data_IF_378595696787
#
_entry.id   IF_378595696787
#
_cell.length_a   1.000
_cell.length_b   1.000
_cell.length_c   1.000
_cell.angle_alpha   90.00
_cell.angle_beta   90.00
_cell.angle_gamma   90.00
#
_symmetry.space_group_name_H-M   'P 1'
#
loop_
_entity.id
_entity.type
_entity.pdbx_description
1 polymer ?
#
# COMPACT_ATOMS: atom_id res chain seq x y z
N UNK A 1 -2.32 3.75 -5.10
CA UNK A 1 -1.29 4.92 -5.55
C UNK A 1 -1.77 6.09 -5.96
N UNK A 2 -1.96 6.25 -7.28
CA UNK A 2 -2.35 6.88 -8.29
C UNK A 2 -3.40 7.45 -7.51
N UNK A 3 -4.60 7.40 -6.91
CA UNK A 3 -4.93 8.96 -6.62
C UNK A 3 -4.52 9.88 -5.03
N UNK A 4 -3.70 9.09 -4.78
CA UNK A 4 -3.12 9.34 -3.51
C UNK A 4 -1.55 10.33 -3.88
N UNK A 5 -1.46 10.27 -5.10
CA UNK A 5 0.19 10.82 -5.05
C UNK A 5 0.07 12.11 -4.41
N UNK A 6 -0.31 13.04 -4.91
CA UNK A 6 -0.62 14.37 -4.37
C UNK A 6 0.01 14.45 -2.56
N UNK A 7 -0.32 13.09 -1.63
CA UNK A 7 -0.33 13.22 -0.34
C UNK A 7 1.57 12.97 0.17
N UNK A 8 1.83 12.37 -1.22
CA UNK A 8 3.76 12.27 -1.08
C UNK A 8 4.63 13.07 -1.74
N UNK A 9 3.89 14.44 -2.18
CA UNK A 9 4.57 15.47 -2.63
C UNK A 9 4.69 16.26 -1.42
N UNK A 10 5.89 16.96 -1.98
CA UNK A 10 6.02 18.23 -1.06
C UNK A 10 6.87 18.01 -0.10
N UNK A 11 7.66 19.10 0.09
CA UNK A 11 8.79 18.86 1.43
C UNK A 11 8.24 19.42 2.71
N UNK A 12 7.04 19.17 3.38
CA UNK A 12 6.77 19.55 4.57
C UNK A 12 5.64 18.13 4.83
N UNK A 13 6.25 17.68 6.09
CA UNK A 13 5.86 16.58 6.84
C UNK A 13 4.28 16.65 7.48
N UNK A 14 3.11 16.86 6.80
CA UNK A 14 1.97 16.31 7.63
C UNK A 14 1.67 15.52 8.06
N UNK A 15 0.89 15.54 9.47
CA UNK A 15 -0.06 14.30 9.73
C UNK A 15 -0.55 13.35 8.86
N UNK A 16 -0.88 13.96 7.47
CA UNK A 16 -1.64 13.06 6.59
C UNK A 16 -0.75 12.75 5.64
N UNK A 17 0.58 13.29 5.40
CA UNK A 17 1.82 12.03 4.46
C UNK A 17 2.08 11.49 5.11
N UNK A 18 2.37 11.92 6.72
CA UNK A 18 2.53 10.51 7.75
C UNK A 18 2.15 9.51 7.90
N UNK A 19 0.58 9.56 7.37
CA UNK A 19 -0.01 8.55 7.48
C UNK A 19 -0.13 7.89 6.04
N UNK A 20 0.49 8.42 5.35
CA UNK A 20 0.25 8.04 3.61
C UNK A 20 1.14 7.07 3.66
N UNK A 21 2.65 7.28 4.35
CA UNK A 21 3.84 6.55 4.05
C UNK A 21 3.34 5.79 5.27
N UNK A 22 3.15 5.40 6.16
CA UNK A 22 2.57 4.17 7.26
C UNK A 22 1.58 3.32 6.62
N UNK A 23 1.02 3.53 5.82
CA UNK A 23 -0.33 2.90 5.28
C UNK A 23 0.55 2.28 3.95
N UNK A 24 1.41 2.48 3.02
CA UNK A 24 2.26 2.01 2.41
C UNK A 24 3.04 0.87 2.94
N UNK A 25 3.89 1.52 3.63
CA UNK A 25 4.69 0.82 4.17
C UNK A 25 4.12 -0.87 5.23
N UNK A 26 2.81 -0.38 5.61
CA UNK A 26 1.72 -1.49 6.23
C UNK A 26 1.91 -2.79 4.55
N UNK A 27 1.41 -1.93 4.02
CA UNK A 27 0.96 -2.77 2.79
C UNK A 27 1.98 -2.99 2.07
N UNK A 28 2.77 -2.89 2.02
CA UNK A 28 4.55 -3.40 1.63
C UNK A 28 4.85 -4.63 2.35
N UNK A 29 5.26 -4.54 3.76
CA UNK A 29 5.66 -5.37 4.84
C UNK A 29 4.35 -6.55 4.41
N UNK A 30 3.11 -6.49 4.58
CA UNK A 30 2.46 -7.69 4.07
C UNK A 30 2.55 -8.58 2.63
N UNK A 31 2.50 -7.69 1.52
CA UNK A 31 2.00 -8.10 0.53
C UNK A 31 3.80 -9.28 0.43
N UNK A 32 4.50 -8.18 1.55
CA UNK A 32 5.98 -9.55 1.06
C UNK A 32 6.05 -10.91 2.00
N UNK A 33 5.34 -10.75 3.12
CA UNK A 33 4.82 -12.04 4.23
C UNK A 33 3.96 -12.80 3.34
N UNK A 34 3.05 -12.28 2.27
CA UNK A 34 1.83 -13.19 1.56
C UNK A 34 2.44 -13.72 -0.02
N UNK A 35 3.75 -13.07 -0.40
CA UNK A 35 4.57 -13.44 -1.28
C UNK A 35 5.32 -14.81 -1.02
N UNK A 36 5.75 -14.68 -0.13
CA UNK A 36 6.96 -15.74 0.66
C UNK A 36 6.70 -17.12 -0.01
N UNK A 37 5.66 -17.64 -0.02
CA UNK A 37 5.48 -18.90 -0.61
C UNK A 37 5.37 -19.28 -2.15
N UNK A 38 4.89 -18.27 -2.85
CA UNK A 38 4.98 -17.89 -4.25
C UNK A 38 6.63 -17.42 -5.02
N UNK A 39 7.03 -16.53 -4.48
CA UNK A 39 8.24 -15.72 -4.97
C UNK A 39 9.18 -15.74 -3.59
N UNK A 40 9.95 -16.57 -3.04
CA UNK A 40 10.49 -16.77 -1.41
C UNK A 40 11.61 -15.79 -1.62
N UNK A 41 12.62 -15.72 -2.73
CA UNK A 41 14.02 -15.35 -2.72
C UNK A 41 13.34 -13.30 -2.87
N UNK A 42 12.61 -13.25 -3.51
CA UNK A 42 12.36 -11.79 -3.68
C UNK A 42 11.27 -11.11 -2.99
N UNK A 43 10.63 -11.90 -1.83
CA UNK A 43 10.01 -11.82 -0.82
C UNK A 43 10.38 -11.41 0.66
N UNK A 44 11.73 -12.28 1.13
CA UNK A 44 12.69 -12.14 1.46
C UNK A 44 13.53 -10.99 1.87
N UNK A 45 14.16 -10.64 0.36
CA UNK A 45 14.72 -9.78 0.00
C UNK A 45 14.20 -7.90 0.22
N UNK A 46 12.80 -8.02 -0.13
CA UNK A 46 12.07 -6.82 0.33
C UNK A 46 11.55 -6.73 1.80
N UNK A 47 11.17 -7.76 2.36
CA UNK A 47 11.13 -7.95 4.10
C UNK A 47 12.31 -7.42 4.34
N UNK A 48 13.49 -8.16 4.09
CA UNK A 48 15.32 -7.37 4.92
C UNK A 48 15.05 -5.91 4.54
N UNK A 49 15.18 -5.70 3.60
CA UNK A 49 14.94 -4.15 3.00
C UNK A 49 14.20 -3.21 3.98
N UNK A 50 13.21 -3.40 4.15
CA UNK A 50 12.06 -3.12 4.93
C UNK A 50 12.13 -2.65 6.10
N UNK A 51 12.80 -3.80 7.20
CA UNK A 51 12.52 -4.28 8.46
C UNK A 51 14.47 -3.46 8.92
N UNK A 52 15.26 -3.55 8.17
CA UNK A 52 16.71 -2.76 7.91
C UNK A 52 16.49 -1.15 7.99
N UNK A 53 15.67 -0.72 7.59
CA UNK A 53 14.81 0.71 7.09
C UNK A 53 14.75 1.31 8.52
N UNK A 54 13.75 0.08 8.97
CA UNK A 54 12.65 0.74 9.79
C UNK A 54 13.07 0.12 11.66
N UNK A 55 13.78 -0.82 11.55
CA UNK A 55 14.17 -1.76 12.59
C UNK A 55 13.06 -2.01 13.63
N UNK A 56 11.92 -2.38 12.74
CA UNK A 56 10.60 -2.50 13.45
C UNK A 56 10.50 -3.95 13.99
N UNK A 57 11.26 -4.85 13.85
CA UNK A 57 10.98 -6.22 13.76
C UNK A 57 12.46 -6.55 14.14
N UNK A 58 12.64 -7.96 14.82
CA UNK A 58 13.79 -8.41 15.19
C UNK A 58 13.87 -10.28 14.36
N UNK A 59 13.10 -10.07 13.60
CA UNK A 59 13.37 -11.58 12.76
C UNK A 59 14.14 -11.48 11.73
N UNK A 60 14.62 -12.64 11.17
CA UNK A 60 15.77 -12.36 10.17
C UNK A 60 15.49 -12.37 8.79
N UNK A 61 14.42 -13.06 8.30
CA UNK A 61 13.90 -13.72 7.38
C UNK A 61 12.29 -13.76 7.41
N UNK A 62 11.73 -13.17 6.23
CA UNK A 62 10.33 -13.43 5.98
C UNK A 62 9.98 -14.51 5.91
N UNK A 63 10.64 -15.81 6.08
CA UNK A 63 9.94 -17.04 5.89
C UNK A 63 9.91 -17.58 7.59
N UNK A 64 10.81 -16.74 8.79
CA UNK A 64 10.42 -16.92 10.14
C UNK A 64 9.32 -15.92 10.20
N UNK A 65 8.63 -15.14 10.13
CA UNK A 65 7.72 -14.02 10.45
C UNK A 65 6.47 -14.77 9.95
N UNK A 66 5.60 -14.61 10.87
CA UNK A 66 3.91 -15.19 11.01
C UNK A 66 3.29 -14.47 9.87
N UNK A 67 2.58 -15.50 8.97
CA UNK A 67 1.63 -15.34 8.20
C UNK A 67 0.18 -13.86 8.34
N UNK A 68 0.14 -13.32 7.72
CA UNK A 68 -0.31 -12.02 8.05
C UNK A 68 -1.92 -12.60 8.08
N UNK A 69 -2.51 -12.00 8.80
CA UNK A 69 -3.88 -11.47 9.64
C UNK A 69 -4.76 -10.90 9.81
N UNK A 70 -6.08 -10.89 9.06
CA UNK A 70 -7.36 -10.12 8.94
C UNK A 70 -7.20 -9.08 9.81
N UNK A 71 -7.10 -8.11 9.92
CA UNK A 71 -7.52 -6.90 10.79
C UNK A 71 -9.26 -6.42 10.37
N UNK A 72 -10.03 -7.08 10.74
CA UNK A 72 -11.17 -6.68 10.64
C UNK A 72 -12.27 -5.21 11.24
N UNK A 73 -11.40 -4.92 12.06
CA UNK A 73 -11.62 -3.31 12.67
C UNK A 73 -10.90 -2.23 11.98
N UNK A 74 -10.16 -2.45 11.09
CA UNK A 74 -9.42 -2.10 9.79
C UNK A 74 -10.08 -1.64 8.40
N UNK A 75 -11.49 -2.73 8.28
CA UNK A 75 -12.39 -2.45 7.32
C UNK A 75 -13.44 -1.66 7.53
N UNK A 76 -13.43 -1.00 6.43
CA UNK A 76 -14.48 0.44 6.32
C UNK A 76 -15.27 0.06 5.79
N UNK A 77 -15.70 -0.56 5.00
CA UNK A 77 -17.07 -1.19 3.65
C UNK A 77 -17.80 0.32 3.21
N UNK A 78 -17.58 1.14 4.13
CA UNK A 78 -18.56 2.50 3.24
C UNK A 78 -17.70 3.09 2.69
N UNK A 79 -15.94 3.54 3.66
CA UNK A 79 -15.40 4.49 2.78
C UNK A 79 -14.66 3.30 1.37
N UNK A 80 -14.59 2.08 1.66
CA UNK A 80 -14.34 1.41 0.41
C UNK A 80 -15.35 1.49 -0.99
N UNK A 81 -16.83 1.81 -0.73
CA UNK A 81 -17.39 1.73 -1.49
C UNK A 81 -17.27 3.43 -2.18
N UNK A 82 -17.00 4.32 -1.65
CA UNK A 82 -16.60 5.59 -1.65
C UNK A 82 -15.26 5.55 -2.63
N UNK A 83 -14.66 5.07 -2.46
CA UNK A 83 -13.12 5.06 -3.36
C UNK A 83 -13.10 4.31 -4.15
N UNK A 84 -14.55 3.22 -4.27
CA UNK A 84 -14.81 2.28 -5.88
C UNK A 84 -15.27 3.58 -6.70
N UNK A 85 -16.32 4.25 -6.23
CA UNK A 85 -16.76 4.97 -6.76
C UNK A 85 -16.30 6.16 -7.21
N UNK A 86 -15.05 6.38 -6.29
CA UNK A 86 -14.18 7.66 -6.81
C UNK A 86 -13.34 6.96 -8.20
N UNK A 87 -12.60 6.32 -8.05
CA UNK A 87 -12.06 5.58 -9.07
C UNK A 87 -12.92 5.14 -10.62
N UNK A 88 -14.16 5.00 -10.57
CA UNK A 88 -14.75 4.28 -11.59
C UNK A 88 -15.46 5.73 -12.46
N UNK A 89 -15.83 6.73 -11.43
CA UNK A 89 -15.69 7.84 -11.75
C UNK A 89 -14.67 8.59 -13.00
N UNK A 90 -13.83 8.56 -11.84
CA UNK A 90 -12.33 8.97 -12.57
C UNK A 90 -12.26 8.17 -13.86
N UNK A 91 -12.08 6.96 -13.74
CA UNK A 91 -11.96 6.07 -15.34
C UNK A 91 -12.85 6.87 -16.40
N UNK A 92 -14.16 7.01 -15.83
CA UNK A 92 -15.13 7.37 -16.90
C UNK A 92 -14.80 8.32 -17.60
N UNK A 93 -14.12 9.62 -16.83
CA UNK A 93 -13.93 10.74 -17.13
C UNK A 93 -12.59 10.74 -18.31
N UNK A 94 -11.65 9.55 -17.65
CA UNK A 94 -10.60 9.85 -18.21
C UNK A 94 -10.63 9.02 -20.07
N UNK A 95 -11.61 8.17 -19.49
CA UNK A 95 -11.93 7.41 -21.19
C UNK A 95 -12.88 8.76 -22.08
N UNK A 96 -14.18 9.18 -21.70
CA UNK A 96 -14.12 10.42 -22.28
C UNK A 96 -13.63 11.71 -23.04
N UNK A 97 -12.40 11.89 -22.04
CA UNK A 97 -11.68 12.73 -22.57
C UNK A 97 -10.74 12.09 -23.63
N UNK A 98 -10.54 10.85 -23.47
CA UNK A 98 -9.87 10.33 -24.46
C UNK A 98 -10.42 10.66 -25.75
N UNK A 99 -11.46 9.91 -25.46
CA UNK A 99 -12.86 10.14 -27.26
C UNK A 99 -12.80 11.15 -27.46
N UNK A 100 -12.52 12.05 -26.58
CA UNK A 100 -13.18 13.48 -27.85
C UNK A 100 -11.75 14.31 -27.25
N UNK A 101 -10.36 14.02 -27.37
CA UNK A 101 -8.79 14.22 -27.62
C UNK A 101 -8.59 15.43 -27.03
N UNK A 102 -9.24 15.17 -25.50
CA UNK A 102 -9.50 16.72 -24.66
C UNK A 102 -8.17 16.94 -23.95
#
# INVERSE_FOLDING_TARGET
>A
MRLNRKRFWGNAMSQDKLSAYQTLYTCLETVARLMAPIAPFYADRLYTDLIAATGRDTVVSVHLAKFPECNEALIDGELEARMQMAQDVTSMVLALRRKVNI
#
